data_IF_274035232467
#
_entry.id   IF_274035232467
#
_cell.length_a   1.000
_cell.length_b   1.000
_cell.length_c   1.000
_cell.angle_alpha   90.00
_cell.angle_beta   90.00
_cell.angle_gamma   90.00
#
_symmetry.space_group_name_H-M   'P 1'
#
loop_
_entity.id
_entity.type
_entity.pdbx_description
1 polymer ?
#
# COMPACT_ATOMS: atom_id res chain seq x y z
N UNK A 1 2.94 -44.60 6.12
CA UNK A 1 3.48 -43.41 5.80
C UNK A 1 2.96 -42.10 5.69
N UNK A 2 3.07 -41.65 6.99
CA UNK A 2 2.65 -40.31 6.83
C UNK A 2 3.03 -39.54 5.88
N UNK A 3 2.46 -38.62 4.81
CA UNK A 3 2.79 -37.47 4.22
C UNK A 3 2.56 -36.05 4.51
N UNK A 4 3.55 -35.56 4.74
CA UNK A 4 3.51 -34.12 5.29
C UNK A 4 2.93 -33.33 4.42
N UNK A 5 1.39 -32.70 4.69
CA UNK A 5 0.68 -32.02 4.29
C UNK A 5 0.69 -30.47 4.63
N UNK A 6 1.14 -29.44 4.21
CA UNK A 6 0.92 -28.45 4.49
C UNK A 6 0.89 -27.29 5.89
N UNK A 7 2.29 -27.43 5.96
CA UNK A 7 2.34 -26.17 7.12
C UNK A 7 3.01 -24.80 6.57
N UNK A 8 1.88 -24.24 5.76
CA UNK A 8 2.70 -23.02 5.10
C UNK A 8 1.33 -21.84 5.05
N UNK A 9 0.97 -21.55 5.97
CA UNK A 9 -0.10 -20.49 6.20
C UNK A 9 -0.20 -20.22 8.14
N UNK A 10 0.82 -19.98 8.43
CA UNK A 10 0.99 -19.19 9.85
C UNK A 10 2.27 -18.47 10.24
N UNK A 11 2.13 -17.47 9.30
CA UNK A 11 2.86 -16.54 9.75
C UNK A 11 2.44 -15.28 10.09
N UNK A 12 1.33 -15.71 11.60
CA UNK A 12 0.47 -14.87 12.22
C UNK A 12 1.16 -15.04 13.53
N UNK A 13 2.02 -13.94 13.70
CA UNK A 13 1.68 -13.61 15.31
C UNK A 13 0.53 -13.33 15.43
N UNK A 14 0.77 -13.02 16.98
CA UNK A 14 -0.98 -13.08 17.29
C UNK A 14 -1.43 -11.40 17.12
N UNK A 15 -2.30 -11.14 16.16
CA UNK A 15 -2.86 -9.78 15.69
C UNK A 15 -4.33 -9.74 16.59
N UNK A 16 -4.87 -8.92 16.79
CA UNK A 16 -6.30 -8.85 16.63
C UNK A 16 -6.79 -8.22 15.71
N UNK A 17 -7.45 -9.86 15.54
CA UNK A 17 -8.28 -9.63 14.03
C UNK A 17 -9.94 -9.51 14.77
N UNK A 18 -10.57 -8.22 14.18
CA UNK A 18 -12.08 -8.13 14.40
C UNK A 18 -12.73 -9.18 13.26
N UNK A 19 -13.98 -9.74 13.42
CA UNK A 19 -14.49 -10.20 12.38
C UNK A 19 -15.33 -9.00 11.90
N UNK A 20 -15.57 -9.09 9.97
CA UNK A 20 -16.00 -8.03 9.30
C UNK A 20 -17.45 -7.96 9.47
N UNK A 21 -17.98 -7.46 10.91
CA UNK A 21 -19.56 -7.45 11.21
C UNK A 21 -20.18 -6.12 10.97
N UNK A 22 -20.14 -5.10 10.06
CA UNK A 22 -20.57 -4.69 9.53
C UNK A 22 -20.90 -3.00 9.48
N UNK A 23 -20.09 -2.64 10.61
CA UNK A 23 -19.72 -1.28 11.43
C UNK A 23 -18.50 -1.21 11.59
N UNK A 24 -17.78 -0.71 9.94
CA UNK A 24 -16.91 -0.36 9.97
C UNK A 24 -16.77 0.80 10.22
N UNK A 25 -15.78 1.38 10.98
CA UNK A 25 -15.37 2.97 11.46
C UNK A 25 -14.35 2.65 10.61
N UNK A 26 -13.61 3.46 10.00
CA UNK A 26 -12.33 4.09 9.19
C UNK A 26 -11.44 3.21 9.19
N UNK A 27 -10.77 2.18 8.45
CA UNK A 27 -9.35 2.07 8.65
C UNK A 27 -8.59 2.45 7.67
N UNK A 28 -8.53 3.51 7.09
CA UNK A 28 -8.06 4.65 6.84
C UNK A 28 -6.50 4.82 7.34
N UNK A 29 -5.25 4.89 7.68
CA UNK A 29 -4.52 5.21 8.55
C UNK A 29 -4.47 7.02 8.13
N UNK A 30 -4.51 7.32 9.14
CA UNK A 30 -4.83 8.89 9.44
C UNK A 30 -3.77 9.72 8.09
N UNK A 31 -4.00 10.78 7.67
CA UNK A 31 -2.90 11.23 6.69
C UNK A 31 -1.57 11.33 7.34
N UNK A 32 -1.20 11.66 9.10
CA UNK A 32 0.01 11.65 9.47
C UNK A 32 0.45 10.61 9.87
N UNK A 33 -0.08 9.47 9.69
CA UNK A 33 0.52 8.01 9.48
C UNK A 33 0.79 7.48 7.76
N UNK A 34 -0.13 8.18 7.00
CA UNK A 34 0.44 7.64 5.94
C UNK A 34 1.43 8.42 5.39
N UNK A 35 2.00 9.92 5.79
CA UNK A 35 3.15 10.39 5.85
C UNK A 35 4.49 9.62 6.28
N UNK A 36 4.50 9.26 7.53
CA UNK A 36 5.54 8.33 7.97
C UNK A 36 5.29 6.97 6.95
N UNK A 37 5.10 6.54 6.32
CA UNK A 37 5.24 5.48 5.41
C UNK A 37 6.01 6.52 3.99
N UNK A 38 5.47 7.55 3.80
CA UNK A 38 6.22 8.21 2.42
C UNK A 38 7.44 9.03 3.11
N UNK A 39 8.10 8.57 4.27
CA UNK A 39 9.24 8.91 4.39
C UNK A 39 10.60 8.35 3.40
N UNK A 40 11.35 9.59 3.79
CA UNK A 40 12.69 9.18 3.12
C UNK A 40 13.41 7.86 3.56
N UNK A 41 13.40 7.28 5.12
CA UNK A 41 13.68 5.84 5.41
C UNK A 41 12.59 4.85 5.20
N UNK A 42 11.09 4.96 4.67
CA UNK A 42 11.03 4.06 4.24
C UNK A 42 11.15 3.21 2.97
N UNK A 43 11.11 2.17 2.33
CA UNK A 43 11.73 1.63 1.16
C UNK A 43 10.49 1.18 0.25
N UNK A 44 10.28 1.22 -1.12
CA UNK A 44 8.76 1.24 -2.08
C UNK A 44 9.41 -0.06 -2.68
N UNK A 45 8.31 -1.23 -2.74
CA UNK A 45 8.32 -2.27 -3.49
C UNK A 45 6.80 -2.10 -4.11
N UNK A 46 6.91 -2.59 -5.21
CA UNK A 46 5.97 -3.13 -5.72
C UNK A 46 5.46 -4.30 -6.64
N UNK A 47 4.46 -4.97 -6.54
CA UNK A 47 3.81 -6.01 -6.72
C UNK A 47 3.28 -6.35 -8.09
N UNK A 48 3.57 -7.73 -8.86
CA UNK A 48 2.85 -7.91 -10.03
C UNK A 48 1.40 -8.56 -9.82
N UNK A 49 1.11 -8.95 -8.41
CA UNK A 49 -0.10 -9.75 -8.22
C UNK A 49 -0.98 -8.37 -7.44
N UNK A 50 -2.40 -8.25 -7.66
CA UNK A 50 -3.46 -8.21 -6.95
C UNK A 50 -3.60 -8.59 -5.64
N UNK A 51 -4.15 -7.57 -4.89
CA UNK A 51 -5.06 -7.78 -3.41
C UNK A 51 -5.78 -7.05 -3.58
N UNK A 52 -6.78 -7.96 -2.65
CA UNK A 52 -7.97 -7.13 -1.85
C UNK A 52 -7.75 -6.06 -1.18
N UNK A 53 -8.36 -4.43 -1.48
CA UNK A 53 -8.63 -3.17 -0.85
C UNK A 53 -9.64 -2.93 -0.38
N UNK A 54 -10.28 -2.50 0.76
CA UNK A 54 -11.12 -2.11 1.07
C UNK A 54 -11.38 -0.47 1.04
N UNK A 55 -12.20 0.07 -0.05
CA UNK A 55 -12.29 1.09 -0.37
C UNK A 55 -14.18 1.80 0.54
N UNK A 56 -14.16 3.36 0.75
CA UNK A 56 -14.96 3.77 1.25
C UNK A 56 -15.06 5.10 0.34
N UNK A 57 -16.34 4.89 -0.29
CA UNK A 57 -16.72 6.21 -0.85
C UNK A 57 -17.41 7.70 0.29
N UNK A 58 -16.84 8.54 0.07
CA UNK A 58 -17.41 9.64 1.15
C UNK A 58 -18.86 9.67 1.13
N UNK A 59 -19.18 9.98 -0.34
CA UNK A 59 -20.58 10.59 -0.44
C UNK A 59 -21.88 9.51 0.07
N UNK A 60 -21.61 8.54 -0.09
CA UNK A 60 -22.33 7.42 -0.26
C UNK A 60 -22.77 6.17 1.20
N UNK A 61 -21.57 6.46 1.75
CA UNK A 61 -20.71 5.62 2.77
C UNK A 61 -20.85 3.87 2.49
N UNK A 62 -20.38 3.65 0.91
CA UNK A 62 -20.62 2.89 0.48
C UNK A 62 -19.12 1.91 0.63
N UNK A 63 -19.20 0.46 1.48
CA UNK A 63 -18.05 -0.09 1.28
C UNK A 63 -18.14 -1.16 0.34
N UNK A 64 -16.82 -1.03 -0.15
CA UNK A 64 -16.36 -1.58 -1.80
C UNK A 64 -15.51 -2.18 -1.84
N UNK A 65 -15.28 -3.87 -1.72
CA UNK A 65 -13.85 -4.53 -1.77
C UNK A 65 -13.67 -4.85 -3.54
N UNK A 66 -11.91 -4.56 -3.42
CA UNK A 66 -11.28 -4.95 -5.31
C UNK A 66 -10.12 -4.75 -4.97
N UNK A 67 -10.21 -5.94 -6.15
CA UNK A 67 -8.32 -6.03 -6.58
C UNK A 67 -8.21 -5.23 -6.99
N UNK A 68 -6.91 -4.69 -6.06
CA UNK A 68 -5.74 -3.47 -6.89
C UNK A 68 -4.40 -3.92 -6.92
N UNK A 69 -3.81 -3.42 -8.00
CA UNK A 69 -2.55 -3.38 -7.50
C UNK A 69 -2.22 -2.33 -6.27
N UNK A 70 -1.25 -2.82 -5.87
CA UNK A 70 -0.27 -2.08 -4.44
C UNK A 70 1.05 -1.71 -4.35
N UNK A 71 1.76 -0.95 -3.59
CA UNK A 71 2.68 -0.85 -3.39
C UNK A 71 2.76 -1.57 -2.39
N UNK A 72 4.16 -1.89 -1.23
CA UNK A 72 4.15 -2.27 -0.17
C UNK A 72 5.47 -0.84 0.35
N UNK A 73 5.32 -0.59 1.15
CA UNK A 73 6.11 0.52 1.29
C UNK A 73 6.26 -0.34 3.28
N UNK A 74 7.70 0.18 3.53
CA UNK A 74 8.49 -0.73 3.99
C UNK A 74 9.19 0.09 5.35
N UNK A 75 9.47 0.62 6.46
CA UNK A 75 9.83 1.19 7.43
C UNK A 75 10.44 0.45 8.56
N UNK A 76 11.33 0.92 8.50
CA UNK A 76 12.79 0.31 9.30
C UNK A 76 12.04 0.49 10.39
N UNK A 77 12.03 -0.15 11.82
CA UNK A 77 12.03 0.14 13.31
C UNK A 77 12.88 -0.50 14.28
N UNK A 78 13.63 0.18 14.57
CA UNK A 78 14.62 -0.55 15.74
C UNK A 78 15.54 -1.86 15.09
N UNK A 79 15.21 -3.44 15.27
CA UNK A 79 15.62 -4.19 14.38
C UNK A 79 14.32 -5.17 13.57
N UNK A 80 13.54 -4.16 13.62
CA UNK A 80 12.37 -5.00 12.78
C UNK A 80 11.62 -4.01 11.84
N UNK A 81 10.13 -4.32 11.18
CA UNK A 81 10.02 -3.50 10.29
C UNK A 81 8.49 -3.36 9.73
N UNK A 82 8.19 -2.05 9.98
CA UNK A 82 6.62 -1.77 9.83
C UNK A 82 5.95 -1.69 8.14
N UNK A 83 5.19 -2.48 7.93
CA UNK A 83 4.81 -2.65 6.58
C UNK A 83 3.25 -1.51 6.49
N UNK A 84 3.04 -0.87 5.24
CA UNK A 84 2.08 -0.74 5.08
C UNK A 84 1.85 -0.71 3.26
N UNK A 85 0.37 -0.76 3.10
CA UNK A 85 -0.17 -1.18 1.83
C UNK A 85 -0.77 -0.33 0.93
N UNK A 86 -0.12 0.93 -0.61
CA UNK A 86 -0.65 1.64 -0.56
C UNK A 86 -1.40 0.99 -1.90
N UNK A 87 -2.59 1.26 -2.15
CA UNK A 87 -3.67 0.49 -3.44
C UNK A 87 -3.42 1.61 -4.60
N UNK A 88 -3.59 1.06 -5.84
CA UNK A 88 -3.59 2.06 -6.81
C UNK A 88 -4.69 1.21 -8.14
N UNK A 89 -4.44 2.17 -8.97
CA UNK A 89 -6.12 1.66 -9.92
C UNK A 89 -4.73 1.18 -11.28
N UNK A 90 -5.57 0.65 -12.22
CA UNK A 90 -4.66 -0.37 -13.01
C UNK A 90 -3.66 0.78 -14.07
N UNK A 91 -2.79 -0.03 -14.51
CA UNK A 91 -1.89 0.79 -15.37
C UNK A 91 -1.93 -0.06 -16.75
N UNK A 92 -1.69 1.51 -17.70
CA UNK A 92 -1.49 0.78 -19.25
C UNK A 92 -0.98 -0.02 -20.07
N UNK A 93 0.08 -0.26 -18.90
CA UNK A 93 1.43 -1.17 -19.39
C UNK A 93 2.33 -2.20 -18.19
N UNK A 94 2.60 -2.75 -18.49
CA UNK A 94 3.17 -4.08 -17.94
C UNK A 94 4.68 -4.16 -18.24
N UNK A 95 5.76 -4.76 -17.42
CA UNK A 95 6.80 -5.33 -18.06
C UNK A 95 6.65 -6.63 -18.35
N UNK A 96 7.80 -6.96 -18.83
CA UNK A 96 7.73 -8.82 -19.31
C UNK A 96 7.34 -9.65 -18.38
N UNK A 97 7.92 -8.79 -16.93
CA UNK A 97 7.66 -9.91 -15.99
C UNK A 97 6.07 -9.69 -15.27
N UNK A 98 5.33 -8.66 -15.79
CA UNK A 98 3.84 -8.48 -15.72
C UNK A 98 3.60 -7.50 -14.15
N UNK A 99 5.07 -7.27 -14.00
CA UNK A 99 4.94 -6.00 -13.28
C UNK A 99 4.53 -4.27 -13.96
N UNK A 100 3.50 -3.73 -13.03
CA UNK A 100 3.39 -2.26 -13.73
C UNK A 100 4.43 -1.69 -14.02
N UNK A 101 4.31 -0.90 -14.89
CA UNK A 101 4.88 0.04 -15.61
C UNK A 101 4.80 1.28 -15.07
N UNK A 102 5.81 1.97 -14.33
CA UNK A 102 5.17 3.13 -13.39
C UNK A 102 6.08 4.28 -14.04
N UNK A 103 5.19 5.61 -14.51
CA UNK A 103 6.04 6.64 -15.24
C UNK A 103 5.52 8.29 -14.30
N UNK A 104 6.58 9.00 -14.27
CA UNK A 104 6.10 10.48 -14.39
C UNK A 104 6.42 11.46 -15.47
N UNK A 105 5.25 12.41 -15.02
CA UNK A 105 5.74 14.00 -15.87
C UNK A 105 6.23 14.50 -15.12
N UNK A 106 7.11 15.68 -15.11
CA UNK A 106 7.12 16.93 -14.49
C UNK A 106 5.98 17.66 -14.59
N UNK A 107 5.57 18.30 -13.95
CA UNK A 107 4.75 19.11 -14.25
C UNK A 107 4.13 20.57 -13.10
N UNK A 108 3.93 21.42 -13.43
CA UNK A 108 4.28 22.92 -12.88
C UNK A 108 2.41 22.75 -11.80
N UNK A 109 2.56 22.31 -10.62
CA UNK A 109 1.61 22.57 -9.67
C UNK A 109 1.75 23.22 -8.60
N UNK A 110 0.67 23.81 -8.23
CA UNK A 110 0.30 24.42 -6.54
C UNK A 110 0.84 23.95 -5.57
N UNK A 111 1.45 24.23 -4.67
CA UNK A 111 1.40 23.56 -3.38
C UNK A 111 0.80 24.40 -2.03
N UNK A 112 -0.05 23.79 -1.34
CA UNK A 112 -0.81 24.39 -0.33
C UNK A 112 0.50 24.91 0.30
N UNK A 113 1.41 23.62 1.15
CA UNK A 113 2.59 24.03 1.86
C UNK A 113 3.65 25.47 1.49
N UNK A 114 3.82 25.67 0.35
CA UNK A 114 4.86 26.41 0.25
C UNK A 114 4.01 27.90 -0.61
N UNK A 115 2.78 27.47 -0.91
CA UNK A 115 1.65 28.78 -1.38
C UNK A 115 2.48 29.44 -2.45
N UNK A 116 2.91 28.62 -3.18
CA UNK A 116 3.73 28.43 -5.18
C UNK A 116 3.56 27.27 -5.75
N UNK A 117 3.80 28.00 -6.95
CA UNK A 117 3.88 26.38 -7.90
C UNK A 117 5.35 25.92 -8.35
N UNK A 118 5.29 25.08 -7.87
CA UNK A 118 6.55 23.78 -8.01
C UNK A 118 6.42 22.14 -9.19
N UNK A 119 7.76 22.08 -9.38
CA UNK A 119 7.91 21.22 -10.31
C UNK A 119 7.56 19.74 -9.64
N UNK A 120 6.34 19.16 -9.44
CA UNK A 120 5.91 18.09 -9.19
C UNK A 120 5.90 16.72 -10.15
N UNK A 121 6.63 15.60 -9.63
CA UNK A 121 6.43 14.26 -10.77
C UNK A 121 5.29 13.95 -10.49
N UNK A 122 4.08 14.18 -11.58
CA UNK A 122 2.62 13.68 -11.52
C UNK A 122 3.13 12.19 -12.37
N UNK A 123 2.11 11.08 -11.66
CA UNK A 123 2.37 9.96 -11.96
C UNK A 123 1.00 9.80 -13.15
N UNK A 124 1.51 9.09 -14.13
CA UNK A 124 0.96 9.29 -15.74
C UNK A 124 0.70 7.99 -16.10
N UNK A 125 1.21 6.74 -15.43
CA UNK A 125 0.61 5.47 -15.71
C UNK A 125 0.03 5.12 -14.99
N UNK A 126 -0.26 5.34 -13.91
CA UNK A 126 -1.33 4.84 -12.69
C UNK A 126 -1.91 6.34 -12.29
N UNK A 127 -3.14 6.14 -11.33
CA UNK A 127 -3.75 7.11 -10.65
C UNK A 127 -3.89 6.25 -9.20
N UNK A 128 -4.19 7.40 -7.64
CA UNK A 128 -4.70 6.89 -6.92
C UNK A 128 -6.03 7.13 -6.63
N UNK A 129 -6.23 6.23 -6.64
CA UNK A 129 -8.33 6.40 -6.08
C UNK A 129 -8.43 7.34 -4.94
N UNK A 130 -9.37 8.13 -4.97
CA UNK A 130 -9.58 8.65 -3.41
C UNK A 130 -10.40 7.99 -2.54
N UNK A 131 -11.44 7.03 -3.13
CA UNK A 131 -11.80 5.46 -2.12
C UNK A 131 -11.06 5.30 -1.44
N UNK A 132 -9.86 4.99 -2.04
CA UNK A 132 -8.45 4.06 -1.61
C UNK A 132 -7.27 4.34 -1.18
N UNK A 133 -7.30 5.96 -1.01
CA UNK A 133 -6.26 6.92 -1.01
C UNK A 133 -5.58 7.01 0.11
N UNK A 134 -4.35 6.41 0.76
CA UNK A 134 -4.03 6.10 2.09
C UNK A 134 -3.08 5.17 1.86
N UNK A 135 -2.20 4.70 3.02
CA UNK A 135 -1.62 3.57 3.52
C UNK A 135 -2.39 2.98 4.37
N UNK A 136 -2.63 1.25 3.86
CA UNK A 136 -3.19 0.31 4.65
C UNK A 136 -2.13 -0.75 5.39
N UNK A 137 -3.14 -1.14 6.64
CA UNK A 137 -1.94 -2.00 7.39
C UNK A 137 -2.02 -3.88 6.79
N UNK A 138 -3.06 -4.05 5.62
CA UNK A 138 -3.11 -4.75 5.25
C UNK A 138 -4.23 -5.71 5.30
N UNK A 139 -4.43 -6.99 4.71
CA UNK A 139 -5.78 -7.59 4.81
C UNK A 139 -5.21 -9.22 5.20
N UNK A 140 -5.94 -10.02 5.88
CA UNK A 140 -6.26 -11.64 6.02
C UNK A 140 -7.65 -12.00 5.21
N UNK A 141 -7.54 -13.43 4.87
CA UNK A 141 -8.11 -14.21 4.23
C UNK A 141 -8.46 -14.96 5.56
N UNK A 142 -9.79 -15.27 5.93
CA UNK A 142 -10.06 -16.63 6.80
C UNK A 142 -11.21 -17.04 6.40
N UNK A 143 -11.14 -18.72 6.15
CA UNK A 143 -12.29 -19.39 5.61
C UNK A 143 -13.08 -18.36 4.82
N UNK A 144 -12.17 -18.10 3.32
CA UNK A 144 -12.96 -17.18 2.58
C UNK A 144 -13.54 -15.99 2.71
N UNK A 145 -12.95 -15.51 3.88
CA UNK A 145 -13.72 -14.27 4.01
C UNK A 145 -12.71 -13.68 4.50
N UNK A 146 -12.50 -11.78 4.47
CA UNK A 146 -11.52 -10.74 4.26
C UNK A 146 -11.63 -10.00 5.35
N UNK A 147 -10.65 -9.79 6.18
CA UNK A 147 -10.43 -9.01 7.36
C UNK A 147 -9.37 -7.97 7.03
N UNK A 148 -9.68 -6.68 7.26
CA UNK A 148 -8.63 -5.95 7.32
C UNK A 148 -7.97 -5.59 8.89
N UNK A 149 -6.36 -5.68 8.80
CA UNK A 149 -5.62 -5.50 10.27
C UNK A 149 -6.11 -4.72 10.91
N UNK A 150 -6.12 -4.24 11.98
CA UNK A 150 -6.45 -2.96 12.93
C UNK A 150 -5.32 -2.09 13.12
N UNK A 151 -4.01 -2.39 12.81
CA UNK A 151 -2.92 -2.16 13.17
C UNK A 151 -1.14 -2.44 12.12
N UNK A 152 -0.40 -1.72 12.23
CA UNK A 152 0.80 -2.09 11.14
C UNK A 152 0.67 -3.44 11.51
N UNK A 153 1.30 -3.92 10.65
CA UNK A 153 2.06 -5.60 10.70
C UNK A 153 3.64 -5.06 10.95
N UNK A 154 4.29 -5.51 11.87
CA UNK A 154 5.49 -5.25 12.73
C UNK A 154 6.20 -6.78 12.02
N UNK A 155 7.34 -6.68 11.06
CA UNK A 155 8.05 -8.32 10.86
C UNK A 155 9.51 -8.13 11.69
N UNK A 156 10.10 -9.01 11.83
CA UNK A 156 11.39 -9.27 11.57
C UNK A 156 11.67 -9.09 10.50
N UNK A 157 13.00 -9.38 10.00
CA UNK A 157 13.88 -9.62 8.42
C UNK A 157 13.94 -10.51 7.84
N UNK A 158 13.93 -12.09 8.61
CA UNK A 158 13.43 -13.08 8.22
C UNK A 158 11.78 -13.10 7.44
N UNK A 159 10.88 -12.66 8.35
CA UNK A 159 9.30 -12.56 7.84
C UNK A 159 8.98 -11.25 6.76
N UNK A 160 9.80 -10.48 7.06
CA UNK A 160 9.54 -9.36 5.81
C UNK A 160 10.53 -10.07 4.56
N UNK A 161 11.46 -10.90 4.29
CA UNK A 161 11.77 -11.34 3.21
C UNK A 161 10.87 -12.45 2.55
N UNK A 162 10.30 -13.11 3.64
CA UNK A 162 8.87 -14.17 3.34
C UNK A 162 7.70 -13.61 2.51
N UNK A 163 7.36 -12.18 3.31
CA UNK A 163 6.34 -11.39 2.86
C UNK A 163 6.86 -11.17 1.59
N UNK A 164 7.87 -10.79 1.11
CA UNK A 164 8.21 -9.95 -0.40
C UNK A 164 8.36 -10.99 -1.27
N UNK A 165 8.72 -12.26 -0.62
CA UNK A 165 8.47 -13.04 -1.71
C UNK A 165 7.84 -14.22 -2.22
N UNK A 166 6.76 -13.92 -1.55
CA UNK A 166 5.26 -14.40 -1.20
C UNK A 166 3.95 -13.28 -2.12
N UNK A 167 4.47 -12.58 -2.29
CA UNK A 167 3.97 -11.24 -2.95
C UNK A 167 4.55 -11.28 -4.23
N UNK A 168 5.36 -11.73 -4.93
CA UNK A 168 6.29 -11.42 -5.88
C UNK A 168 6.68 -10.09 -5.85
N UNK A 169 7.39 -9.56 -4.96
CA UNK A 169 7.45 -8.00 -4.78
C UNK A 169 9.16 -7.85 -5.19
N UNK A 170 9.08 -6.34 -5.90
CA UNK A 170 10.62 -5.72 -6.31
C UNK A 170 10.66 -4.55 -5.83
N UNK A 171 11.55 -4.78 -5.34
CA UNK A 171 12.36 -2.98 -5.24
C UNK A 171 11.77 -2.39 -6.13
N UNK A 172 11.75 -1.07 -5.91
CA UNK A 172 11.35 0.23 -6.88
C UNK A 172 13.17 0.74 -7.42
N UNK A 173 13.04 1.18 -8.27
CA UNK A 173 14.11 2.12 -8.74
C UNK A 173 14.38 3.46 -7.64
N UNK A 174 15.35 4.25 -7.40
CA UNK A 174 15.53 5.26 -6.61
C UNK A 174 14.75 6.88 -7.21
N UNK A 175 14.75 6.27 -8.66
CA UNK A 175 13.65 7.85 -9.36
C UNK A 175 12.82 7.46 -9.26
N UNK A 176 12.22 6.50 -9.23
CA UNK A 176 10.75 5.92 -9.34
C UNK A 176 9.90 5.92 -8.11
N UNK A 177 10.90 5.57 -7.21
CA UNK A 177 10.06 5.63 -5.67
C UNK A 177 10.53 7.27 -5.23
N UNK A 178 11.64 8.22 -5.66
CA UNK A 178 11.65 9.40 -5.04
C UNK A 178 10.08 10.15 -5.80
N UNK A 179 9.91 10.09 -6.93
CA UNK A 179 9.31 10.41 -7.49
C UNK A 179 7.46 10.24 -7.00
N UNK A 180 7.24 8.48 -6.64
CA UNK A 180 6.26 8.05 -6.37
C UNK A 180 5.93 8.27 -4.81
N UNK A 181 6.75 8.90 -4.08
CA UNK A 181 7.07 9.63 -2.88
C UNK A 181 6.11 10.82 -2.67
N UNK A 182 6.78 11.82 -4.07
CA UNK A 182 6.44 13.10 -3.91
C UNK A 182 5.00 13.53 -4.61
N UNK A 183 4.99 13.08 -5.18
CA UNK A 183 3.69 12.71 -5.80
C UNK A 183 2.59 12.03 -4.96
N UNK A 184 2.59 11.30 -3.81
CA UNK A 184 1.82 10.91 -2.73
C UNK A 184 1.81 12.00 -2.39
N UNK A 185 2.84 12.53 -1.65
CA UNK A 185 2.87 13.68 -0.30
C UNK A 185 2.36 15.05 -1.20
N UNK A 186 2.28 14.88 -2.27
CA UNK A 186 1.66 16.44 -3.28
C UNK A 186 0.49 15.92 -2.90
N UNK A 187 -0.22 14.52 -3.48
CA UNK A 187 -1.63 14.51 -2.91
C UNK A 187 -2.21 14.67 -1.65
N UNK A 188 -1.66 14.10 -0.63
CA UNK A 188 -1.74 14.44 0.47
C UNK A 188 -2.33 15.70 1.25
N UNK A 189 -1.04 16.69 0.73
CA UNK A 189 -1.10 18.28 1.38
C UNK A 189 -1.84 18.40 0.65
N UNK A 190 -2.97 18.40 -1.01
CA UNK A 190 -3.34 19.21 -1.72
C UNK A 190 -4.72 18.73 -2.49
N UNK A 191 -4.90 17.61 -2.10
CA UNK A 191 -5.82 17.37 -3.01
C UNK A 191 -6.75 16.47 -2.41
N UNK A 192 -6.84 16.15 -0.57
CA UNK A 192 -7.69 16.47 0.51
C UNK A 192 -8.38 17.76 1.09
#
# INVERSE_FOLDING_TARGET
MKKIILMLIFILGSFVFAETAGNETELFLSPNETKIFLSPNAQFYISNQKEWFLGITPDDSSIEWEKKYYFISILPVGKNYKIAYIPFDETKSYDKEGYPILTHRITRKYTQKTRKEENIPVAVSYSFDNTFFGAHPGIEIKKGKRYERKSYQVLSENELNILLKSRNAKRLDSTTEKYLKAWATWLIYNAG
#
